data_IF_894648140529
#
_entry.id   IF_894648140529
#
_cell.length_a   1.000
_cell.length_b   1.000
_cell.length_c   1.000
_cell.angle_alpha   90.00
_cell.angle_beta   90.00
_cell.angle_gamma   90.00
#
_symmetry.space_group_name_H-M   'P 1'
#
loop_
_entity.id
_entity.type
_entity.pdbx_description
1 polymer ?
#
# COMPACT_ATOMS: atom_id res chain seq x y z
N UNK A 1 43.44 43.22 -41.65
CA UNK A 1 42.22 42.89 -41.55
C UNK A 1 41.91 41.47 -39.69
N UNK A 2 42.29 41.76 -38.66
CA UNK A 2 42.01 40.85 -37.82
C UNK A 2 40.81 40.81 -36.77
N UNK A 3 40.57 39.23 -37.26
CA UNK A 3 39.03 39.25 -36.36
C UNK A 3 39.75 38.76 -35.07
N UNK A 4 38.69 39.48 -33.98
CA UNK A 4 38.62 39.26 -32.63
C UNK A 4 37.66 37.41 -32.89
N UNK A 5 38.30 36.89 -32.05
CA UNK A 5 37.57 36.12 -31.47
C UNK A 5 36.72 35.82 -30.07
N UNK A 6 35.83 35.60 -29.87
CA UNK A 6 34.22 35.95 -29.07
C UNK A 6 34.58 34.60 -28.30
N UNK A 7 35.27 34.52 -27.03
CA UNK A 7 35.57 33.58 -26.10
C UNK A 7 34.40 33.53 -25.19
N UNK A 8 33.50 32.33 -25.95
CA UNK A 8 32.19 31.95 -24.87
C UNK A 8 32.27 30.97 -23.74
N UNK A 9 32.75 32.07 -22.69
CA UNK A 9 32.09 31.42 -20.78
C UNK A 9 30.78 30.32 -21.17
N UNK A 10 31.27 29.43 -20.89
CA UNK A 10 29.86 28.29 -20.55
C UNK A 10 29.86 28.13 -18.72
N UNK A 11 29.42 29.14 -18.31
CA UNK A 11 29.28 29.19 -16.93
C UNK A 11 28.42 27.95 -16.75
N UNK A 12 29.47 27.00 -15.68
CA UNK A 12 27.95 25.31 -15.29
C UNK A 12 28.18 26.19 -14.16
N UNK A 13 27.01 26.16 -13.65
CA UNK A 13 26.03 26.79 -12.38
C UNK A 13 25.68 25.57 -11.76
N UNK A 14 26.43 24.68 -11.55
CA UNK A 14 25.80 23.61 -10.75
C UNK A 14 25.34 24.26 -9.29
N UNK A 15 24.43 24.43 -8.72
CA UNK A 15 23.76 24.85 -7.55
C UNK A 15 24.53 24.27 -6.41
N UNK A 16 25.46 25.14 -5.44
CA UNK A 16 26.60 24.13 -4.51
C UNK A 16 25.37 24.15 -3.12
N UNK A 17 24.24 24.75 -3.26
CA UNK A 17 22.86 24.50 -2.53
C UNK A 17 22.17 23.34 -2.66
N UNK A 18 22.46 22.45 -3.47
CA UNK A 18 21.67 21.18 -3.59
C UNK A 18 22.63 20.17 -2.18
N UNK A 19 21.72 20.48 -1.67
CA UNK A 19 22.14 19.39 -0.44
C UNK A 19 21.80 17.92 -0.79
N UNK A 20 23.45 17.60 -0.71
CA UNK A 20 23.59 15.62 -1.32
C UNK A 20 22.10 14.56 -0.31
N UNK A 21 21.29 15.01 0.54
CA UNK A 21 20.48 14.32 1.22
C UNK A 21 19.23 14.54 0.28
N UNK A 22 18.96 15.45 -0.62
CA UNK A 22 17.82 15.71 -1.33
C UNK A 22 16.94 14.44 -2.51
N UNK A 23 16.12 14.25 -1.92
CA UNK A 23 15.59 13.33 -2.35
C UNK A 23 14.48 13.47 -3.66
N UNK A 24 14.35 14.89 -3.60
CA UNK A 24 13.06 15.24 -4.66
C UNK A 24 11.89 15.50 -3.85
N UNK A 25 10.70 16.05 -4.65
CA UNK A 25 9.66 15.78 -3.75
C UNK A 25 8.84 14.63 -3.54
N UNK A 26 8.02 14.07 -2.59
CA UNK A 26 7.29 12.88 -2.29
C UNK A 26 6.47 12.63 -3.01
N UNK A 27 6.14 11.94 -4.12
CA UNK A 27 4.82 11.21 -4.66
C UNK A 27 3.78 11.30 -4.08
N UNK A 28 4.07 10.84 -2.51
CA UNK A 28 2.87 11.14 -1.62
C UNK A 28 3.53 11.08 -0.28
N UNK A 29 2.54 11.77 0.61
CA UNK A 29 3.05 11.74 2.13
C UNK A 29 1.66 10.90 2.78
N UNK A 30 1.97 9.87 3.68
CA UNK A 30 0.86 9.60 4.61
C UNK A 30 1.29 9.71 5.97
N UNK A 31 0.24 9.88 6.59
CA UNK A 31 0.79 10.20 8.79
C UNK A 31 0.19 8.68 9.40
N UNK A 32 0.16 8.43 9.76
CA UNK A 32 0.31 7.50 11.31
C UNK A 32 0.30 7.49 12.79
N UNK A 33 0.08 6.56 13.35
CA UNK A 33 0.04 6.30 14.30
C UNK A 33 0.63 4.41 14.88
N UNK A 34 1.39 4.85 15.88
CA UNK A 34 1.43 3.28 16.50
C UNK A 34 0.93 3.48 17.81
N UNK A 35 0.08 2.11 17.94
CA UNK A 35 -0.35 1.58 19.24
C UNK A 35 -0.30 0.76 19.64
N UNK A 36 0.33 0.51 20.78
CA UNK A 36 0.47 -0.29 21.66
C UNK A 36 0.38 -0.21 23.31
N UNK A 37 0.53 -1.12 24.04
CA UNK A 37 -0.04 -1.51 25.46
C UNK A 37 1.24 -0.95 26.14
N UNK A 38 2.35 -1.35 26.00
CA UNK A 38 3.71 -0.68 27.01
C UNK A 38 4.23 0.38 26.40
N UNK A 39 5.45 0.72 26.04
CA UNK A 39 6.87 1.41 26.25
C UNK A 39 7.21 0.83 24.84
N UNK A 40 7.20 1.81 24.07
CA UNK A 40 7.48 1.47 22.46
C UNK A 40 9.37 1.73 22.61
N UNK A 41 9.67 0.86 21.72
CA UNK A 41 11.20 0.28 21.62
C UNK A 41 11.45 1.57 20.14
N UNK A 42 12.96 1.72 20.35
CA UNK A 42 12.89 2.12 19.15
C UNK A 42 12.35 2.28 17.56
N UNK A 43 11.75 2.65 17.02
CA UNK A 43 10.89 2.13 15.54
C UNK A 43 10.99 2.70 14.44
N UNK A 44 10.83 2.10 13.48
CA UNK A 44 10.77 2.41 11.88
C UNK A 44 9.42 2.20 11.75
N UNK A 45 8.37 2.93 10.88
CA UNK A 45 7.34 2.67 10.10
C UNK A 45 8.12 2.56 8.67
N UNK A 46 7.52 1.19 8.13
CA UNK A 46 7.69 0.82 7.04
C UNK A 46 6.79 0.80 6.05
N UNK A 47 7.10 0.52 4.60
CA UNK A 47 6.14 0.68 3.85
C UNK A 47 6.58 -0.83 2.86
N UNK A 48 5.72 -1.49 2.91
CA UNK A 48 6.00 -2.75 2.33
C UNK A 48 5.32 -3.17 0.93
N UNK A 49 5.43 -3.02 0.01
CA UNK A 49 5.20 -3.42 -1.54
C UNK A 49 5.04 -5.24 -2.08
N UNK A 50 3.37 -5.36 -1.28
CA UNK A 50 3.79 -6.64 -1.77
C UNK A 50 3.31 -7.32 -3.28
N UNK A 51 4.56 -8.60 -3.54
CA UNK A 51 4.62 -9.05 -4.57
C UNK A 51 4.07 -10.60 -4.79
N UNK A 52 3.17 -11.03 -3.64
CA UNK A 52 2.37 -11.86 -3.88
C UNK A 52 0.58 -11.57 -3.95
N UNK A 53 -0.11 -12.82 -4.62
CA UNK A 53 -1.57 -12.08 -4.21
C UNK A 53 -1.75 -12.48 -2.67
N UNK A 54 -2.77 -11.47 -2.14
CA UNK A 54 -3.68 -10.97 -0.71
C UNK A 54 -4.14 -12.91 -0.28
N UNK A 55 -3.69 -13.12 0.85
CA UNK A 55 -2.90 -12.40 1.81
C UNK A 55 -1.11 -13.06 2.12
N UNK A 56 -0.50 -12.58 1.50
CA UNK A 56 0.88 -12.62 1.42
C UNK A 56 1.59 -12.14 2.39
N UNK A 57 2.32 -12.07 3.29
CA UNK A 57 3.28 -11.92 4.21
C UNK A 57 4.59 -12.19 3.85
N UNK A 58 5.29 -13.15 2.80
CA UNK A 58 6.43 -13.53 2.88
C UNK A 58 6.99 -13.03 1.82
N UNK A 59 6.15 -12.14 0.56
CA UNK A 59 6.82 -11.97 -0.52
C UNK A 59 6.65 -10.50 -0.29
N UNK A 60 7.36 -9.50 0.70
CA UNK A 60 7.48 -8.03 0.93
C UNK A 60 8.76 -7.53 0.39
N UNK A 61 8.97 -6.58 -0.34
CA UNK A 61 9.87 -5.62 -0.61
C UNK A 61 9.67 -3.98 0.30
N UNK A 62 10.88 -4.09 0.99
CA UNK A 62 10.78 -2.72 1.75
C UNK A 62 10.56 -1.66 0.42
N UNK A 63 10.05 -0.20 0.23
CA UNK A 63 9.96 0.34 -0.58
C UNK A 63 10.59 1.76 0.31
N UNK A 64 10.29 2.11 1.75
CA UNK A 64 10.88 3.27 2.44
C UNK A 64 10.61 2.93 3.32
N UNK A 65 11.34 4.02 4.32
CA UNK A 65 11.08 4.29 6.18
C UNK A 65 11.13 5.46 6.26
N UNK A 66 10.52 5.88 7.62
CA UNK A 66 10.17 7.03 8.69
C UNK A 66 10.55 6.45 10.08
N UNK A 67 11.65 7.52 10.44
CA UNK A 67 11.28 7.26 12.08
C UNK A 67 10.00 7.50 12.73
N UNK A 68 9.85 6.42 13.73
CA UNK A 68 8.71 7.07 14.72
C UNK A 68 8.88 7.91 15.80
N UNK A 69 8.17 8.79 15.92
CA UNK A 69 8.43 9.71 17.05
C UNK A 69 8.24 9.42 18.08
N UNK A 70 8.97 9.54 18.93
CA UNK A 70 8.34 9.04 20.19
C UNK A 70 7.87 9.83 21.28
N UNK A 71 6.55 9.60 22.11
CA UNK A 71 5.39 10.15 22.87
C UNK A 71 4.61 9.81 22.87
N UNK A 72 3.41 9.72 23.33
CA UNK A 72 2.22 9.83 22.96
C UNK A 72 1.10 10.34 22.53
N UNK A 73 0.11 10.62 21.47
CA UNK A 73 0.56 9.06 20.54
C UNK A 73 1.69 9.53 19.94
N UNK A 74 2.57 8.19 19.82
CA UNK A 74 3.76 7.65 18.89
C UNK A 74 3.01 7.92 17.59
N UNK A 75 4.01 8.88 16.88
CA UNK A 75 3.52 9.37 15.08
C UNK A 75 4.76 9.20 14.25
N UNK A 76 4.26 8.68 12.75
CA UNK A 76 5.15 8.86 11.84
C UNK A 76 5.15 9.37 10.23
N UNK A 77 5.70 9.85 9.33
CA UNK A 77 5.21 10.38 8.36
C UNK A 77 6.19 9.59 7.94
N UNK A 78 5.88 9.24 6.71
CA UNK A 78 5.97 8.34 5.73
C UNK A 78 5.82 8.88 3.94
N UNK A 79 6.63 9.35 3.33
CA UNK A 79 6.99 10.21 1.98
C UNK A 79 7.56 8.88 1.00
N UNK A 80 6.77 8.85 -0.14
CA UNK A 80 7.00 7.44 -1.08
C UNK A 80 7.77 8.78 -1.95
N UNK A 81 8.95 8.45 -2.26
CA UNK A 81 9.38 9.21 -3.34
C UNK A 81 9.75 8.58 -4.68
N UNK A 82 9.45 7.01 -5.19
CA UNK A 82 9.62 6.48 -5.88
C UNK A 82 8.70 5.63 -6.08
N UNK A 83 7.92 5.06 -7.36
CA UNK A 83 6.83 4.38 -7.40
C UNK A 83 7.24 3.10 -7.11
N UNK A 84 6.11 2.22 -7.03
CA UNK A 84 5.95 0.69 -7.03
C UNK A 84 7.33 0.17 -8.00
N UNK A 85 7.78 -0.96 -7.30
CA UNK A 85 8.66 -1.58 -8.03
C UNK A 85 7.99 -2.79 -9.08
N UNK A 86 8.56 -3.05 -9.94
CA UNK A 86 8.05 -3.33 -10.79
C UNK A 86 7.53 -4.86 -10.72
N UNK A 87 8.35 -5.70 -9.72
CA UNK A 87 7.82 -6.76 -9.29
C UNK A 87 6.53 -6.70 -8.49
N UNK A 88 6.08 -5.66 -8.19
CA UNK A 88 5.02 -5.66 -7.28
C UNK A 88 3.66 -5.30 -8.01
N UNK A 89 4.07 -4.80 -9.41
CA UNK A 89 3.02 -4.33 -10.16
C UNK A 89 1.91 -5.33 -11.22
N UNK A 90 0.94 -5.09 -11.00
CA UNK A 90 -0.36 -6.46 -11.09
C UNK A 90 -1.11 -5.82 -11.71
N UNK A 91 -2.07 -6.25 -12.50
CA UNK A 91 -3.18 -6.16 -13.33
C UNK A 91 -4.21 -7.20 -13.49
N UNK A 92 -5.39 -6.65 -13.20
CA UNK A 92 -6.47 -7.71 -12.40
C UNK A 92 -6.93 -8.82 -13.68
N UNK A 93 -6.84 -8.28 -14.63
CA UNK A 93 -7.19 -9.07 -16.20
C UNK A 93 -6.15 -8.57 -17.29
N UNK A 94 -6.44 -9.13 -18.21
CA UNK A 94 -5.65 -8.31 -19.55
C UNK A 94 -6.18 -7.02 -20.02
N UNK A 95 -5.43 -6.10 -20.13
CA UNK A 95 -5.69 -4.59 -20.76
C UNK A 95 -6.71 -3.94 -19.61
N UNK A 96 -6.67 -4.57 -17.73
CA UNK A 96 -6.88 -4.07 -16.82
C UNK A 96 -5.98 -2.77 -16.39
N UNK A 97 -5.96 -1.81 -15.78
CA UNK A 97 -5.06 -0.71 -15.43
C UNK A 97 -4.06 -1.19 -14.12
N UNK A 98 -3.00 -1.39 -14.49
CA UNK A 98 -1.46 -1.37 -13.48
C UNK A 98 -1.79 -0.91 -12.29
N UNK A 99 -1.96 -2.26 -10.91
CA UNK A 99 -1.50 -0.97 -9.67
C UNK A 99 -0.73 -2.14 -9.35
N UNK A 100 -0.41 -1.77 -7.90
CA UNK A 100 0.40 -2.36 -7.03
C UNK A 100 -0.22 -2.07 -5.30
N UNK A 101 0.45 -2.88 -4.17
CA UNK A 101 -0.37 -2.43 -2.96
C UNK A 101 1.34 -2.44 -1.83
N UNK A 102 0.81 -2.00 -1.06
CA UNK A 102 1.67 -1.67 0.10
C UNK A 102 1.08 -2.01 1.12
N UNK A 103 1.71 -2.16 2.50
CA UNK A 103 1.00 -1.85 4.03
C UNK A 103 1.84 -1.69 4.68
N UNK A 104 1.58 -0.67 5.76
CA UNK A 104 2.86 -0.16 6.47
C UNK A 104 2.51 -1.20 8.32
N UNK A 105 3.94 -1.06 8.25
CA UNK A 105 4.47 -1.85 8.86
C UNK A 105 5.50 -1.46 9.83
N UNK A 106 5.62 -1.21 11.41
CA UNK A 106 6.16 -0.92 12.44
C UNK A 106 7.42 -2.31 12.32
N UNK A 107 8.86 -1.81 12.06
CA UNK A 107 10.31 -2.40 12.11
C UNK A 107 11.03 -2.21 13.30
N UNK A 108 11.91 -2.90 13.67
CA UNK A 108 12.81 -2.41 14.48
C UNK A 108 13.69 -1.56 13.85
N UNK A 109 14.32 -0.49 14.63
CA UNK A 109 14.98 0.13 14.02
C UNK A 109 16.68 -0.06 13.13
N UNK A 110 16.62 0.23 12.16
CA UNK A 110 18.01 0.11 11.40
C UNK A 110 18.08 -1.29 11.00
N UNK A 111 16.66 -1.85 10.92
CA UNK A 111 17.02 -3.10 10.45
C UNK A 111 17.22 -3.38 8.66
N UNK A 112 18.13 -4.68 8.67
CA UNK A 112 18.53 -4.26 7.40
C UNK A 112 17.25 -4.82 6.27
N UNK A 113 16.96 -4.51 4.97
CA UNK A 113 16.44 -3.72 4.00
C UNK A 113 15.81 -5.50 3.58
N UNK A 114 16.79 -6.64 3.48
CA UNK A 114 16.57 -7.81 3.36
C UNK A 114 16.43 -8.73 4.28
N UNK A 115 15.81 -8.06 5.57
CA UNK A 115 15.48 -8.52 6.67
C UNK A 115 14.05 -8.55 6.81
N UNK A 116 13.39 -7.41 6.56
CA UNK A 116 11.97 -6.83 6.34
C UNK A 116 10.95 -7.79 6.33
N UNK A 117 11.38 -8.23 5.29
CA UNK A 117 10.27 -9.45 4.88
C UNK A 117 10.42 -10.66 5.93
N UNK A 118 11.23 -10.71 6.27
CA UNK A 118 11.14 -12.09 7.33
C UNK A 118 10.85 -11.52 8.57
N UNK A 119 10.76 -10.66 9.24
CA UNK A 119 10.27 -10.06 10.20
C UNK A 119 8.76 -9.68 9.91
N UNK A 120 8.43 -9.63 9.19
CA UNK A 120 6.73 -9.55 8.74
C UNK A 120 6.04 -10.95 8.68
N UNK A 121 7.02 -12.03 8.22
CA UNK A 121 6.48 -13.27 8.64
C UNK A 121 6.69 -13.63 9.93
N UNK A 122 7.45 -13.18 10.94
CA UNK A 122 7.53 -13.88 12.47
C UNK A 122 6.39 -13.92 13.30
N UNK A 123 6.08 -14.81 13.83
CA UNK A 123 4.74 -15.43 14.49
C UNK A 123 4.13 -14.15 15.58
N UNK A 124 2.96 -14.32 16.40
CA UNK A 124 2.36 -13.11 16.93
C UNK A 124 3.09 -13.65 18.51
N UNK A 125 4.36 -12.11 18.21
CA UNK A 125 5.18 -12.86 19.75
C UNK A 125 6.34 -11.65 18.93
N UNK A 126 6.75 -11.38 17.94
CA UNK A 126 7.73 -10.01 17.84
C UNK A 126 7.07 -8.97 18.31
N UNK A 127 6.77 -8.48 19.95
CA UNK A 127 6.41 -7.30 20.29
C UNK A 127 6.46 -5.78 19.83
N UNK A 128 7.54 -6.09 19.12
CA UNK A 128 7.91 -4.76 18.09
C UNK A 128 8.04 -5.11 17.03
N UNK A 129 7.05 -5.88 16.63
CA UNK A 129 6.15 -5.92 14.83
C UNK A 129 4.38 -5.95 14.80
N UNK A 130 4.29 -4.94 13.89
CA UNK A 130 2.95 -4.89 13.75
C UNK A 130 2.33 -4.36 12.13
N UNK A 131 1.62 -4.82 12.06
CA UNK A 131 0.75 -3.91 10.48
C UNK A 131 -0.21 -3.43 10.42
N UNK A 132 -0.21 -2.92 9.85
CA UNK A 132 -1.50 -2.06 9.32
C UNK A 132 -2.27 -3.00 8.50
N UNK A 133 -3.44 -3.33 9.12
CA UNK A 133 -4.75 -4.48 8.97
C UNK A 133 -5.54 -3.71 8.55
N UNK A 134 -5.52 -2.56 8.39
CA UNK A 134 -6.80 -1.84 8.42
C UNK A 134 -6.93 -0.83 6.77
N UNK A 135 -5.71 -0.82 6.29
CA UNK A 135 -5.63 -0.15 5.17
C UNK A 135 -4.42 -0.28 4.04
N UNK A 136 -4.66 -0.35 2.81
CA UNK A 136 -3.75 -0.59 2.11
C UNK A 136 -3.09 0.67 1.14
N UNK A 137 -1.92 0.99 1.14
CA UNK A 137 -1.60 1.80 0.10
C UNK A 137 -1.76 1.37 -1.26
N UNK A 138 -2.37 1.57 -2.30
CA UNK A 138 -2.69 1.49 -3.65
C UNK A 138 -2.13 2.16 -4.80
N UNK A 139 -1.01 2.31 -5.51
CA UNK A 139 -0.62 2.86 -6.01
C UNK A 139 -1.43 2.20 -7.59
N UNK A 140 -1.93 3.35 -8.59
CA UNK A 140 -2.50 2.86 -9.46
C UNK A 140 -2.03 3.83 -10.48
N UNK A 141 -1.57 3.10 -12.17
CA UNK A 141 -0.59 3.23 -12.71
C UNK A 141 -1.23 4.72 -13.87
N UNK A 142 -2.59 4.45 -14.06
CA UNK A 142 -3.47 5.42 -14.95
C UNK A 142 -5.05 5.52 -14.35
N UNK A 143 -5.71 6.57 -14.64
CA UNK A 143 -7.06 6.65 -14.16
C UNK A 143 -7.48 5.21 -14.23
N UNK A 144 -8.62 5.18 -13.40
CA UNK A 144 -9.45 3.59 -13.13
C UNK A 144 -10.23 3.86 -14.15
N UNK A 145 -10.91 3.30 -14.99
CA UNK A 145 -12.02 3.65 -15.77
C UNK A 145 -12.70 2.80 -15.10
N UNK A 146 -14.42 3.53 -15.09
CA UNK A 146 -15.73 3.58 -14.79
C UNK A 146 -16.25 2.46 -15.24
N UNK A 147 -17.09 1.06 -14.78
CA UNK A 147 -17.33 0.46 -15.40
C UNK A 147 -15.87 -0.50 -15.38
N UNK A 148 -14.86 -0.48 -15.02
CA UNK A 148 -14.03 -1.58 -15.12
C UNK A 148 -13.65 -2.60 -14.14
N UNK A 149 -13.00 -4.12 -14.40
CA UNK A 149 -12.80 -4.89 -13.28
C UNK A 149 -11.72 -4.40 -11.81
N UNK A 150 -11.12 -3.34 -12.43
CA UNK A 150 -10.43 -2.63 -11.61
C UNK A 150 -10.82 -1.75 -10.23
N UNK A 151 -11.91 -0.73 -11.12
CA UNK A 151 -13.01 -0.33 -10.65
C UNK A 151 -13.80 -0.95 -9.79
N UNK A 152 -14.61 -1.90 -9.34
CA UNK A 152 -15.22 -2.80 -8.61
C UNK A 152 -14.16 -3.59 -8.07
N UNK A 153 -13.01 -3.85 -8.07
CA UNK A 153 -11.95 -4.68 -6.77
C UNK A 153 -11.89 -3.13 -5.92
N UNK A 154 -11.49 -1.80 -6.43
CA UNK A 154 -10.92 -0.72 -5.77
C UNK A 154 -12.26 -0.37 -4.93
N UNK A 155 -13.44 -0.47 -5.25
CA UNK A 155 -14.83 0.32 -4.68
C UNK A 155 -14.90 1.49 -5.44
N UNK A 156 -13.95 1.79 -6.44
CA UNK A 156 -13.90 3.24 -6.69
C UNK A 156 -13.11 3.56 -7.98
N UNK A 157 -13.36 4.36 -8.98
CA UNK A 157 -12.99 5.03 -10.35
C UNK A 157 -11.85 5.66 -9.65
N UNK A 158 -11.02 5.25 -9.29
CA UNK A 158 -9.60 6.12 -8.51
C UNK A 158 -8.89 6.99 -9.80
N UNK A 159 -8.46 8.04 -9.58
CA UNK A 159 -7.34 8.43 -10.42
C UNK A 159 -5.94 8.20 -10.24
N UNK A 160 -4.77 8.72 -11.53
CA UNK A 160 -3.63 7.70 -11.01
C UNK A 160 -3.18 8.34 -10.31
N UNK A 161 -2.35 7.13 -9.31
CA UNK A 161 -1.09 7.74 -8.21
C UNK A 161 -1.62 7.06 -7.17
N UNK A 162 -1.15 7.71 -5.75
CA UNK A 162 -1.01 6.83 -4.53
C UNK A 162 -2.95 6.98 -3.86
N UNK A 163 -3.33 5.85 -3.30
CA UNK A 163 -4.44 5.59 -2.74
C UNK A 163 -4.33 5.20 -1.11
N UNK A 164 -5.28 5.94 -0.27
CA UNK A 164 -5.32 4.88 1.28
C UNK A 164 -6.54 4.67 0.70
N UNK A 165 -6.50 3.02 0.92
CA UNK A 165 -7.97 2.04 1.34
C UNK A 165 -7.69 1.55 1.95
N UNK A 166 -9.43 1.70 2.55
CA UNK A 166 -9.31 0.57 4.09
C UNK A 166 -10.13 -0.86 3.52
N UNK A 167 -9.78 -1.54 3.97
CA UNK A 167 -9.81 -2.93 4.28
C UNK A 167 -10.90 -3.40 4.76
N UNK A 168 -12.25 -3.79 4.76
CA UNK A 168 -13.17 -4.39 5.89
C UNK A 168 -13.03 -5.77 5.70
N UNK A 169 -12.79 -6.39 6.35
CA UNK A 169 -13.11 -7.95 6.42
C UNK A 169 -14.38 -8.63 6.30
N UNK A 170 -14.39 -9.17 4.94
CA UNK A 170 -15.75 -9.79 4.30
C UNK A 170 -15.60 -11.75 5.09
N UNK A 171 -16.64 -12.57 6.00
CA UNK A 171 -16.80 -13.73 5.98
C UNK A 171 -17.97 -14.16 4.81
N UNK A 172 -17.23 -14.52 3.69
CA UNK A 172 -18.08 -15.20 2.78
C UNK A 172 -18.73 -16.18 2.88
N UNK A 173 -19.06 -16.91 4.30
CA UNK A 173 -20.29 -17.42 4.80
C UNK A 173 -21.75 -17.16 4.88
N UNK A 174 -21.62 -15.19 5.00
CA UNK A 174 -22.08 -14.53 5.32
C UNK A 174 -22.61 -14.06 4.03
N UNK A 175 -22.51 -14.14 2.87
CA UNK A 175 -22.74 -13.44 1.91
C UNK A 175 -24.08 -14.69 1.09
N UNK A 176 -25.03 -14.29 1.01
CA UNK A 176 -26.57 -14.87 0.84
C UNK A 176 -25.96 -15.60 -0.80
N UNK A 177 -27.05 -16.67 -1.34
CA UNK A 177 -26.29 -17.10 -2.68
C UNK A 177 -26.39 -16.56 -3.73
N UNK A 178 -27.79 -15.25 -3.64
CA UNK A 178 -28.79 -15.03 -4.47
C UNK A 178 -27.46 -13.46 -4.64
N UNK A 179 -27.20 -13.11 -3.85
CA UNK A 179 -25.98 -12.08 -3.73
C UNK A 179 -24.70 -12.53 -4.77
N UNK A 180 -24.27 -13.34 -4.24
CA UNK A 180 -23.38 -14.54 -4.86
C UNK A 180 -23.78 -14.39 -6.41
N UNK A 181 -24.45 -14.67 -6.55
CA UNK A 181 -25.01 -14.86 -8.17
C UNK A 181 -24.74 -13.62 -8.86
N UNK A 182 -25.68 -12.49 -8.27
CA UNK A 182 -25.61 -11.09 -8.80
C UNK A 182 -24.42 -10.56 -8.99
N UNK A 183 -23.41 -10.49 -8.22
CA UNK A 183 -22.45 -10.42 -8.33
C UNK A 183 -21.32 -10.73 -9.26
N UNK A 184 -21.32 -12.20 -9.68
CA UNK A 184 -21.06 -12.84 -10.54
C UNK A 184 -21.71 -12.25 -12.57
N UNK A 185 -22.88 -12.32 -11.95
CA UNK A 185 -23.70 -11.60 -13.03
C UNK A 185 -23.03 -10.13 -13.57
N UNK A 186 -22.49 -9.16 -12.54
CA UNK A 186 -22.30 -7.83 -12.40
C UNK A 186 -20.83 -8.60 -12.70
N UNK A 187 -19.53 -9.06 -12.71
CA UNK A 187 -18.86 -9.35 -13.19
C UNK A 187 -18.28 -10.05 -14.51
N UNK A 188 -19.14 -10.35 -14.95
CA UNK A 188 -19.43 -11.11 -16.70
C UNK A 188 -19.68 -10.10 -17.37
N UNK A 189 -20.10 -9.02 -16.88
CA UNK A 189 -20.59 -7.57 -18.00
C UNK A 189 -19.09 -6.70 -18.00
N UNK A 190 -18.18 -7.21 -17.21
CA UNK A 190 -16.83 -6.61 -16.25
C UNK A 190 -15.78 -7.33 -17.11
N UNK A 191 -16.08 -8.84 -18.21
CA UNK A 191 -15.25 -9.49 -18.68
C UNK A 191 -14.08 -10.68 -17.77
N UNK A 192 -14.82 -11.09 -16.79
CA UNK A 192 -14.94 -12.27 -16.22
C UNK A 192 -15.67 -13.03 -16.42
N UNK A 193 -15.35 -13.92 -17.71
CA UNK A 193 -16.00 -14.63 -18.69
C UNK A 193 -16.14 -15.89 -17.46
N UNK A 194 -15.62 -16.82 -16.84
CA UNK A 194 -15.48 -17.73 -16.07
C UNK A 194 -16.17 -17.40 -14.76
N UNK A 195 -17.08 -17.90 -14.68
CA UNK A 195 -18.56 -18.07 -13.43
C UNK A 195 -17.40 -18.98 -12.13
N UNK A 196 -16.41 -19.62 -12.34
CA UNK A 196 -15.61 -19.73 -10.91
C UNK A 196 -14.50 -19.17 -10.87
N UNK A 197 -14.11 -18.21 -11.56
CA UNK A 197 -13.02 -16.97 -11.28
C UNK A 197 -13.90 -15.64 -10.50
N UNK A 198 -15.20 -15.18 -11.60
CA UNK A 198 -16.11 -14.23 -10.90
C UNK A 198 -16.71 -15.10 -9.63
N UNK A 199 -17.48 -15.76 -9.12
CA UNK A 199 -17.14 -16.59 -7.53
C UNK A 199 -16.00 -15.88 -6.80
N UNK A 200 -14.73 -16.85 -7.36
CA UNK A 200 -13.91 -16.33 -6.04
C UNK A 200 -13.68 -14.95 -5.91
N UNK A 201 -13.63 -14.10 -6.79
CA UNK A 201 -13.72 -12.58 -6.64
C UNK A 201 -15.09 -11.92 -5.53
N UNK A 202 -16.01 -12.39 -6.06
CA UNK A 202 -17.30 -12.08 -5.02
C UNK A 202 -17.05 -12.35 -3.71
N UNK A 203 -16.34 -13.98 -3.52
CA UNK A 203 -16.11 -14.35 -2.07
C UNK A 203 -15.14 -13.67 -1.47
N UNK A 204 -14.33 -13.25 -2.09
CA UNK A 204 -13.06 -12.36 -1.45
C UNK A 204 -13.21 -12.01 -0.24
N UNK A 205 -12.25 -12.10 0.91
CA UNK A 205 -12.68 -12.28 2.37
C UNK A 205 -12.24 -10.79 2.96
N UNK A 206 -12.19 -9.68 1.99
CA UNK A 206 -12.42 -8.58 2.27
C UNK A 206 -13.05 -7.89 1.32
N UNK A 207 -13.18 -6.51 1.79
CA UNK A 207 -13.76 -5.24 0.38
C UNK A 207 -13.02 -3.93 0.96
N UNK A 208 -12.35 -3.38 -0.22
CA UNK A 208 -11.60 -1.94 -0.31
C UNK A 208 -12.70 -0.68 -0.42
N UNK A 209 -12.57 0.07 0.30
CA UNK A 209 -13.39 1.38 -0.15
C UNK A 209 -11.70 2.48 0.29
N UNK A 210 -12.41 3.76 -0.21
CA UNK A 210 -11.75 5.07 0.07
C UNK A 210 -11.54 4.91 1.67
N UNK A 211 -10.74 5.38 1.57
CA UNK A 211 -10.22 6.16 3.17
C UNK A 211 -10.89 7.58 3.11
N UNK A 212 -11.38 7.74 3.89
CA UNK A 212 -11.72 9.32 4.17
C UNK A 212 -10.30 10.64 4.49
N UNK A 213 -10.48 11.79 4.15
CA UNK A 213 -9.51 12.78 3.79
C UNK A 213 -9.19 12.35 5.41
N UNK A 214 -7.81 12.93 5.82
CA UNK A 214 -7.23 12.68 6.94
C UNK A 214 -7.06 11.37 7.79
N UNK A 215 -7.28 10.40 7.13
CA UNK A 215 -7.50 9.02 8.05
C UNK A 215 -5.82 8.57 7.75
N UNK A 216 -5.42 8.27 8.91
CA UNK A 216 -4.05 7.60 9.21
C UNK A 216 -3.91 6.16 9.44
N UNK A 217 -2.61 6.01 8.96
CA UNK A 217 -2.36 4.26 9.03
C UNK A 217 -1.91 4.22 10.69
N UNK A 218 -2.32 2.72 10.88
CA UNK A 218 -2.10 2.52 12.37
C UNK A 218 -1.41 1.21 12.15
N UNK A 219 -0.40 1.06 13.11
CA UNK A 219 0.55 0.19 13.32
C UNK A 219 0.20 0.01 14.68
N UNK A 220 -0.42 -1.17 15.08
CA UNK A 220 -1.24 -1.97 16.09
C UNK A 220 0.45 -3.22 16.30
N UNK A 221 1.18 -2.53 17.36
CA UNK A 221 2.27 -3.50 17.93
C UNK A 221 1.51 -4.86 18.45
N UNK A 222 2.01 -6.13 18.29
CA UNK A 222 1.48 -7.55 18.95
C UNK A 222 0.67 -7.66 18.03
N UNK A 223 -0.55 -7.57 17.15
CA UNK A 223 -1.30 -7.25 16.89
C UNK A 223 -0.45 -7.68 15.16
N UNK A 224 -0.44 -8.99 15.04
CA UNK A 224 -0.11 -9.37 13.68
C UNK A 224 -1.67 -10.22 12.61
N UNK A 225 -1.33 -9.22 12.02
CA UNK A 225 -2.53 -9.66 10.69
C UNK A 225 -2.64 -8.66 8.97
N UNK A 226 -2.91 -9.41 7.83
CA UNK A 226 -3.19 -8.68 6.77
C UNK A 226 -4.55 -8.14 6.46
N UNK A 227 -5.13 -8.46 7.69
CA UNK A 227 -6.69 -7.69 7.58
C UNK A 227 -7.85 -8.08 8.75
N UNK A 228 -8.92 -7.65 8.68
CA UNK A 228 -9.49 -7.59 10.00
C UNK A 228 -9.99 -9.52 10.49
N UNK A 229 -10.16 -9.82 11.50
CA UNK A 229 -10.52 -11.07 11.82
C UNK A 229 -12.20 -11.30 11.40
N UNK A 230 -11.87 -12.93 10.45
CA UNK A 230 -13.10 -12.87 10.00
C UNK A 230 -14.01 -13.52 11.02
N UNK A 231 -15.09 -12.11 10.83
CA UNK A 231 -16.13 -12.18 11.94
C UNK A 231 -16.99 -13.16 11.91
N UNK A 232 -17.87 -14.17 12.93
CA UNK A 232 -19.43 -14.29 12.79
C UNK A 232 -20.10 -13.17 12.02
N UNK A 233 -21.28 -13.87 11.75
CA UNK A 233 -22.07 -13.21 10.35
C UNK A 233 -22.81 -12.27 11.24
N UNK A 234 -22.78 -11.21 11.09
CA UNK A 234 -24.00 -9.89 11.52
C UNK A 234 -25.60 -10.75 11.43
N UNK A 235 -26.23 -10.05 12.66
CA UNK A 235 -27.47 -10.41 12.86
C UNK A 235 -28.36 -9.87 11.83
#
# INVERSE_FOLDING_TARGET
MKRPAILLMLVLSCDPQADSGYLGEPLVTFTGQVVSSGSLPQLEAAMLWQRGPPPSNTDQELATRAPVQTGFPATFTVHLYQPPPAAARRTLAPGEVTWARANAAAVPYGIASNQVGAAAASPPGANNYGIDAYHWVVYVAADVPAGSLTEWWLGAALNKGFHLLRVTAVNPKCIPSDQIDACVGDLAQRGVIDAAAARDFCTEPYKLSIAPPNEQLVLDLGAVGLGPAGGACPP
#
